data_IF_353400740920
#
_entry.id   IF_353400740920
#
_cell.length_a   1.000
_cell.length_b   1.000
_cell.length_c   1.000
_cell.angle_alpha   90.00
_cell.angle_beta   90.00
_cell.angle_gamma   90.00
#
_symmetry.space_group_name_H-M   'P 1'
#
loop_
_entity.id
_entity.type
_entity.pdbx_description
1 polymer ?
#
# COMPACT_ATOMS: atom_id res chain seq x y z
N UNK A 1 20.31 4.24 -19.83
CA UNK A 1 19.21 5.76 -19.26
C UNK A 1 19.78 5.41 -17.78
N UNK A 2 19.35 7.11 -17.80
CA UNK A 2 19.22 8.05 -16.12
C UNK A 2 17.50 7.58 -16.22
N UNK A 3 17.16 6.51 -15.31
CA UNK A 3 15.84 6.59 -15.38
C UNK A 3 15.01 7.41 -14.39
N UNK A 4 15.74 8.25 -14.30
CA UNK A 4 15.47 9.87 -13.31
C UNK A 4 15.62 10.88 -13.95
N UNK A 5 14.52 11.82 -14.50
CA UNK A 5 14.82 13.31 -14.90
C UNK A 5 14.72 14.55 -13.66
N UNK A 6 15.01 13.77 -13.14
CA UNK A 6 13.78 15.00 -11.77
C UNK A 6 14.50 14.09 -10.59
N UNK A 7 15.13 14.98 -9.59
CA UNK A 7 15.43 14.11 -8.15
C UNK A 7 14.38 13.58 -7.45
N UNK A 8 13.52 14.28 -7.34
CA UNK A 8 12.27 14.35 -6.69
C UNK A 8 11.41 12.61 -6.64
N UNK A 9 11.74 12.77 -8.06
CA UNK A 9 10.86 11.19 -8.42
C UNK A 9 11.41 10.47 -7.53
N UNK A 10 12.45 10.09 -7.20
CA UNK A 10 12.95 8.77 -6.15
C UNK A 10 11.90 8.82 -5.16
N UNK A 11 11.07 10.11 -4.46
CA UNK A 11 9.99 9.45 -3.52
C UNK A 11 9.06 8.71 -3.71
N UNK A 12 8.62 8.45 -5.45
CA UNK A 12 7.72 7.49 -5.94
C UNK A 12 7.77 5.67 -5.12
N UNK A 13 9.25 5.56 -5.06
CA UNK A 13 10.11 4.14 -4.62
C UNK A 13 9.57 4.39 -3.59
N UNK A 14 9.40 4.83 -2.63
CA UNK A 14 8.78 4.20 -0.95
C UNK A 14 7.18 4.33 -0.95
N UNK A 15 6.95 4.81 -2.03
CA UNK A 15 5.48 4.66 -2.06
C UNK A 15 5.15 3.23 -2.68
N UNK A 16 5.53 3.07 -3.56
CA UNK A 16 5.53 1.80 -4.19
C UNK A 16 6.53 0.28 -3.44
N UNK A 17 7.26 1.03 -2.70
CA UNK A 17 8.03 -0.67 -1.83
C UNK A 17 6.37 -0.31 -0.54
N UNK A 18 6.02 0.46 0.09
CA UNK A 18 5.20 0.42 1.27
C UNK A 18 3.88 -0.50 0.70
N UNK A 19 3.36 -0.10 -0.80
CA UNK A 19 2.30 -0.60 -1.69
C UNK A 19 2.34 -1.95 -1.88
N UNK A 20 3.62 -2.69 -1.67
CA UNK A 20 4.25 -3.93 -2.69
C UNK A 20 4.21 -4.62 -0.89
N UNK A 21 4.58 -4.65 -0.32
CA UNK A 21 4.44 -4.80 1.36
C UNK A 21 3.01 -4.97 1.51
N UNK A 22 2.07 -4.12 2.31
CA UNK A 22 0.80 -4.41 1.68
C UNK A 22 -0.09 -5.55 1.42
N UNK A 23 0.46 -5.14 -0.37
CA UNK A 23 -0.39 -6.18 -1.32
C UNK A 23 0.48 -7.74 -0.80
N UNK A 24 1.25 -8.15 -0.53
CA UNK A 24 2.29 -9.23 0.11
C UNK A 24 1.15 -9.47 1.77
N UNK A 25 0.84 -8.38 2.37
CA UNK A 25 0.07 -8.95 3.28
C UNK A 25 -1.20 -9.21 3.26
N UNK A 26 -1.78 -8.75 2.14
CA UNK A 26 -3.18 -9.09 1.74
C UNK A 26 -3.48 -10.52 1.07
N UNK A 27 -2.60 -10.66 0.22
CA UNK A 27 -2.12 -12.02 -0.32
C UNK A 27 -2.60 -13.31 1.07
N UNK A 28 -1.35 -13.15 2.05
CA UNK A 28 -1.39 -13.95 2.98
C UNK A 28 -3.06 -14.03 3.65
N UNK A 29 -3.79 -12.62 4.42
CA UNK A 29 -4.89 -12.87 4.53
C UNK A 29 -6.05 -13.21 3.60
N UNK A 30 -5.52 -13.21 2.30
CA UNK A 30 -6.53 -13.95 1.53
C UNK A 30 -6.48 -15.50 1.35
N UNK A 31 -5.54 -16.36 1.37
CA UNK A 31 -4.40 -17.46 1.49
C UNK A 31 -5.84 -18.18 3.03
N UNK A 32 -5.54 -17.00 4.01
CA UNK A 32 -6.23 -17.86 5.24
C UNK A 32 -7.93 -17.46 5.17
N UNK A 33 -8.17 -16.71 4.30
CA UNK A 33 -9.68 -16.28 4.34
C UNK A 33 -10.43 -17.64 3.18
N UNK A 34 -9.84 -18.03 2.50
CA UNK A 34 -9.66 -19.01 1.50
C UNK A 34 -9.53 -20.49 2.50
N UNK A 35 -8.62 -20.52 2.83
CA UNK A 35 -8.61 -21.78 3.61
C UNK A 35 -9.98 -22.05 4.92
N UNK A 36 -10.56 -20.89 5.46
CA UNK A 36 -11.64 -21.22 6.14
C UNK A 36 -13.25 -21.80 5.23
N UNK A 37 -12.98 -21.38 4.00
CA UNK A 37 -13.79 -22.04 2.87
C UNK A 37 -13.85 -23.61 3.21
N UNK A 38 -12.78 -24.26 3.29
CA UNK A 38 -12.22 -25.80 3.00
C UNK A 38 -12.69 -26.29 5.00
N UNK A 39 -12.00 -25.26 5.30
CA UNK A 39 -11.71 -25.85 6.71
C UNK A 39 -12.67 -24.70 7.87
N UNK A 40 -14.01 -24.76 7.75
CA UNK A 40 -14.23 -23.51 9.25
C UNK A 40 -13.87 -23.47 10.48
N UNK A 41 -13.24 -24.39 10.94
CA UNK A 41 -12.66 -24.76 12.54
C UNK A 41 -11.26 -23.71 12.25
N UNK A 42 -10.63 -23.18 10.63
CA UNK A 42 -9.67 -22.93 11.07
C UNK A 42 -9.42 -21.41 11.75
N UNK A 43 -8.45 -20.77 12.62
CA UNK A 43 -8.46 -19.83 13.04
C UNK A 43 -9.62 -18.85 14.07
N UNK A 44 -10.65 -20.04 13.85
CA UNK A 44 -12.06 -19.17 14.68
C UNK A 44 -12.02 -18.46 15.76
N UNK A 45 -10.91 -19.15 16.65
CA UNK A 45 -11.06 -18.31 17.95
C UNK A 45 -10.47 -17.08 18.30
N UNK A 46 -9.40 -16.34 17.34
CA UNK A 46 -8.98 -15.44 17.09
C UNK A 46 -8.91 -14.69 16.05
N UNK A 47 -9.54 -15.49 14.51
CA UNK A 47 -9.51 -14.64 13.63
C UNK A 47 -10.63 -15.20 13.09
N UNK A 48 -11.97 -14.68 13.08
CA UNK A 48 -13.18 -14.95 12.34
C UNK A 48 -12.68 -14.58 10.96
N UNK A 49 -13.93 -15.30 10.14
CA UNK A 49 -13.81 -14.78 8.52
C UNK A 49 -14.20 -13.71 8.23
N UNK A 50 -15.14 -12.99 9.35
CA UNK A 50 -15.43 -11.82 8.65
C UNK A 50 -14.49 -10.53 9.35
N UNK A 51 -13.76 -11.04 9.81
CA UNK A 51 -12.36 -10.05 10.36
C UNK A 51 -10.98 -10.38 9.70
N UNK A 52 -10.88 -11.79 9.19
CA UNK A 52 -9.92 -12.15 7.87
C UNK A 52 -10.23 -11.59 6.66
N UNK A 53 -11.27 -11.15 6.44
CA UNK A 53 -11.84 -10.86 4.97
C UNK A 53 -12.20 -9.31 4.91
N UNK A 54 -12.75 -8.87 6.46
CA UNK A 54 -12.42 -7.07 6.99
C UNK A 54 -10.87 -6.61 6.13
N UNK A 55 -9.94 -7.51 7.26
CA UNK A 55 -8.27 -6.87 6.66
C UNK A 55 -8.28 -7.08 5.23
N UNK A 56 -8.69 -8.19 4.50
CA UNK A 56 -8.06 -8.24 3.16
C UNK A 56 -8.78 -7.41 1.99
N UNK A 57 -9.60 -7.08 2.30
CA UNK A 57 -10.49 -6.19 1.42
C UNK A 57 -9.98 -4.97 2.13
N UNK A 58 -9.90 -4.20 2.84
CA UNK A 58 -8.98 -3.30 3.58
C UNK A 58 -7.86 -2.76 3.44
N UNK A 59 -6.93 -3.77 3.18
CA UNK A 59 -5.37 -4.17 2.80
C UNK A 59 -5.76 -3.68 0.96
N UNK A 60 -6.68 -4.20 0.56
CA UNK A 60 -6.71 -3.69 -1.12
C UNK A 60 -6.83 -2.55 -1.12
N UNK A 61 -7.46 -1.72 -0.62
CA UNK A 61 -7.76 -0.31 -0.96
C UNK A 61 -6.32 0.60 -0.41
N UNK A 62 -5.99 0.35 0.85
CA UNK A 62 -4.68 0.83 1.10
C UNK A 62 -3.30 0.74 0.27
N UNK A 63 -3.20 -0.59 -0.14
CA UNK A 63 -2.44 -0.74 -1.01
C UNK A 63 -2.24 -0.44 -2.32
N UNK A 64 -3.25 -0.13 -3.23
CA UNK A 64 -3.85 0.39 -4.22
C UNK A 64 -3.68 2.17 -4.46
N UNK A 65 -3.81 2.90 -3.12
CA UNK A 65 -3.90 4.08 -2.99
C UNK A 65 -2.49 4.30 -3.02
N UNK A 66 -1.54 3.81 -2.40
CA UNK A 66 -0.42 3.92 -2.14
C UNK A 66 0.63 3.88 -3.66
N UNK A 67 0.09 2.26 -4.52
CA UNK A 67 0.55 2.86 -5.57
C UNK A 67 0.50 3.93 -6.78
N UNK A 68 -0.98 4.13 -6.46
CA UNK A 68 -1.45 5.28 -7.25
C UNK A 68 -1.19 6.47 -7.58
N UNK A 69 -0.31 7.02 -5.89
CA UNK A 69 0.00 8.04 -5.45
C UNK A 69 1.77 7.82 -5.50
N UNK A 70 2.14 6.69 -5.48
CA UNK A 70 3.42 6.78 -6.33
C UNK A 70 3.79 6.64 -8.08
N UNK A 71 2.93 5.62 -8.38
CA UNK A 71 2.68 6.81 -10.26
C UNK A 71 2.37 7.89 -9.62
N UNK A 72 1.57 8.29 -9.48
CA UNK A 72 1.78 10.39 -9.65
C UNK A 72 2.73 11.02 -8.98
N UNK A 73 3.14 10.38 -7.92
CA UNK A 73 5.13 11.51 -7.46
C UNK A 73 5.58 11.06 -8.62
N UNK A 74 5.88 9.90 -9.65
CA UNK A 74 6.64 9.54 -10.78
C UNK A 74 6.20 10.35 -11.68
N UNK A 75 4.91 10.38 -12.42
CA UNK A 75 4.63 10.35 -13.59
C UNK A 75 4.64 12.35 -14.00
N UNK A 76 3.87 12.79 -12.82
CA UNK A 76 3.50 14.27 -12.36
C UNK A 76 4.59 15.15 -12.53
N UNK A 77 5.60 14.81 -12.18
CA UNK A 77 6.84 15.56 -11.55
C UNK A 77 7.66 15.49 -13.41
N UNK A 78 7.79 14.87 -14.19
CA UNK A 78 8.42 14.20 -15.00
C UNK A 78 7.35 15.37 -16.31
N UNK A 79 5.82 15.00 -16.52
CA UNK A 79 5.04 15.60 -17.14
C UNK A 79 4.88 17.32 -16.94
N UNK A 80 5.57 17.97 -15.93
CA UNK A 80 5.33 19.01 -14.91
C UNK A 80 6.28 19.58 -15.54
N UNK A 81 7.54 19.42 -16.18
CA UNK A 81 9.29 19.49 -16.32
C UNK A 81 9.39 20.14 -15.55
N UNK A 82 9.30 19.84 -14.01
CA UNK A 82 10.21 20.94 -13.16
C UNK A 82 10.05 19.50 -11.72
N UNK A 83 11.07 19.97 -10.44
CA UNK A 83 10.71 19.70 -9.10
C UNK A 83 9.79 19.74 -8.48
N UNK A 84 9.42 18.20 -7.64
CA UNK A 84 8.24 18.32 -6.82
C UNK A 84 8.19 19.67 -5.46
N UNK A 85 7.05 20.51 -5.26
CA UNK A 85 6.71 21.38 -4.31
C UNK A 85 7.82 21.00 -2.91
N UNK A 86 7.64 19.99 -2.56
CA UNK A 86 8.16 19.69 -1.31
C UNK A 86 8.33 17.33 -1.65
N UNK A 87 9.77 17.45 -1.13
CA UNK A 87 10.13 15.49 -0.80
C UNK A 87 9.83 15.67 0.61
N UNK A 88 9.95 16.64 1.45
CA UNK A 88 9.39 16.18 3.21
C UNK A 88 7.68 16.26 3.32
N UNK A 89 7.18 16.93 2.77
CA UNK A 89 5.48 16.89 2.63
C UNK A 89 5.06 15.51 2.24
N UNK A 90 5.44 14.58 0.82
CA UNK A 90 5.53 13.27 0.50
C UNK A 90 5.82 12.39 1.21
N UNK A 91 6.91 12.67 2.08
CA UNK A 91 7.59 11.81 3.25
C UNK A 91 6.63 11.59 4.17
N UNK A 92 6.20 12.87 4.83
CA UNK A 92 5.24 13.14 5.80
C UNK A 92 4.06 12.09 5.48
N UNK A 93 3.34 12.43 4.31
CA UNK A 93 2.35 12.10 3.62
C UNK A 93 2.08 10.33 3.58
N UNK A 94 3.52 10.05 3.14
CA UNK A 94 3.25 8.52 3.24
C UNK A 94 3.49 7.86 4.94
N UNK A 95 4.00 8.24 5.65
CA UNK A 95 4.03 8.34 6.92
C UNK A 95 2.76 8.12 7.74
N UNK A 96 1.92 9.24 7.72
CA UNK A 96 0.38 9.47 7.95
C UNK A 96 -0.28 7.96 7.62
N UNK A 97 -0.24 7.90 5.91
CA UNK A 97 -0.85 6.93 5.16
C UNK A 97 -0.79 5.45 5.67
N UNK A 98 0.64 5.29 6.02
CA UNK A 98 1.10 4.46 6.79
C UNK A 98 0.50 4.04 7.94
N UNK A 99 0.82 4.89 8.98
CA UNK A 99 -0.31 4.78 10.23
C UNK A 99 -1.34 4.77 9.84
N UNK A 100 -2.23 5.56 9.52
CA UNK A 100 -3.66 5.23 8.96
C UNK A 100 -4.22 3.82 8.45
N UNK A 101 -3.34 3.41 7.60
CA UNK A 101 -3.59 1.85 7.13
C UNK A 101 -3.60 0.65 8.49
N UNK A 102 -2.42 0.84 9.23
CA UNK A 102 -2.21 0.09 10.44
C UNK A 102 -3.24 0.14 11.27
N UNK A 103 -3.80 1.19 11.57
CA UNK A 103 -5.73 1.67 12.47
C UNK A 103 -6.30 1.45 12.14
N UNK A 104 -6.84 0.92 10.63
CA UNK A 104 -7.42 0.66 10.25
C UNK A 104 -7.69 -1.21 9.86
N UNK A 105 -7.16 -1.73 10.64
CA UNK A 105 -6.69 -3.77 10.27
C UNK A 105 -6.78 -3.92 11.81
#
# INVERSE_FOLDING_TARGET
MRTFTFRSQKVAYYYFAASVLLFLLQIVFGLATVSQYVWPSFALNWMPFNVSRSIHINLLIFWMFLAIMGATYYILIEEAGKELFSTKIAMIQLIIFCAAGVGAI
#
